data_IF_015993530281
#
_entry.id   IF_015993530281
#
_cell.length_a   1.000
_cell.length_b   1.000
_cell.length_c   1.000
_cell.angle_alpha   90.00
_cell.angle_beta   90.00
_cell.angle_gamma   90.00
#
_symmetry.space_group_name_H-M   'P 1'
#
loop_
_entity.id
_entity.type
_entity.pdbx_description
1 polymer ?
#
# COMPACT_ATOMS: atom_id res chain seq x y z
N UNK A 1 25.22 9.20 -24.32
CA UNK A 1 24.62 10.27 -24.08
C UNK A 1 24.08 10.04 -22.06
N UNK A 2 24.31 11.16 -21.33
CA UNK A 2 24.26 11.61 -20.68
C UNK A 2 22.55 11.72 -19.97
N UNK A 3 22.16 11.26 -19.17
CA UNK A 3 20.45 10.98 -18.53
C UNK A 3 20.80 12.68 -18.28
N UNK A 4 19.57 13.35 -18.66
CA UNK A 4 19.04 14.72 -18.34
C UNK A 4 18.85 13.94 -16.57
N UNK A 5 19.12 15.13 -15.37
CA UNK A 5 18.96 15.21 -13.94
C UNK A 5 17.59 15.14 -13.90
N UNK A 6 17.09 14.43 -12.55
CA UNK A 6 15.22 15.29 -12.43
C UNK A 6 14.96 16.69 -11.85
N UNK A 7 14.37 16.76 -12.12
CA UNK A 7 13.57 17.72 -11.62
C UNK A 7 13.84 18.37 -10.58
N UNK A 8 14.19 19.41 -9.84
CA UNK A 8 14.50 19.65 -7.97
C UNK A 8 13.55 19.76 -7.20
N UNK A 9 12.07 19.47 -7.88
CA UNK A 9 10.88 19.24 -7.00
C UNK A 9 11.10 17.65 -6.57
N UNK A 10 11.66 16.79 -7.35
CA UNK A 10 11.80 14.95 -7.62
C UNK A 10 12.61 15.17 -6.00
N UNK A 11 13.98 15.90 -6.19
CA UNK A 11 14.70 15.66 -4.84
C UNK A 11 14.64 16.27 -3.76
N UNK A 12 13.29 17.74 -3.72
CA UNK A 12 13.03 18.05 -2.65
C UNK A 12 11.97 17.10 -2.10
N UNK A 13 10.82 16.34 -2.87
CA UNK A 13 10.00 15.69 -2.19
C UNK A 13 10.56 14.08 -1.67
N UNK A 14 11.55 13.69 -2.49
CA UNK A 14 12.51 12.25 -1.99
C UNK A 14 13.26 12.32 -0.56
N UNK A 15 13.95 13.82 -0.96
CA UNK A 15 14.44 14.25 0.32
C UNK A 15 13.34 14.16 1.37
N UNK A 16 11.96 14.81 1.54
CA UNK A 16 11.16 14.50 2.79
C UNK A 16 10.52 13.51 3.07
N UNK A 17 10.78 12.60 2.07
CA UNK A 17 9.75 11.15 2.14
C UNK A 17 11.16 10.49 3.07
N UNK A 18 12.47 10.58 3.31
CA UNK A 18 13.59 10.28 3.98
C UNK A 18 13.67 10.66 5.25
N UNK A 19 14.00 12.15 5.30
CA UNK A 19 14.08 12.70 6.46
C UNK A 19 12.76 12.64 7.62
N UNK A 20 11.63 13.16 7.19
CA UNK A 20 10.67 13.66 7.67
C UNK A 20 9.60 12.30 7.85
N UNK A 21 9.42 11.59 6.62
CA UNK A 21 9.31 9.96 7.19
C UNK A 21 9.52 8.64 7.67
N UNK A 22 10.42 8.69 7.14
CA UNK A 22 11.80 7.62 7.43
C UNK A 22 11.42 6.82 6.62
N UNK A 23 11.17 7.08 5.44
CA UNK A 23 11.34 5.71 3.87
C UNK A 23 12.72 6.54 3.48
N UNK A 24 13.29 4.89 3.43
CA UNK A 24 14.52 5.09 2.24
C UNK A 24 14.40 5.00 0.71
N UNK A 25 13.98 6.47 0.42
CA UNK A 25 13.28 6.82 -1.16
C UNK A 25 14.58 7.10 -1.80
N UNK A 26 14.35 6.32 -3.16
CA UNK A 26 15.10 6.69 -4.23
C UNK A 26 14.35 7.36 -5.64
N UNK A 27 15.31 7.85 -6.43
CA UNK A 27 14.79 8.01 -7.44
C UNK A 27 14.91 7.10 -8.27
N UNK A 28 14.67 6.96 -9.54
CA UNK A 28 14.50 6.46 -10.23
C UNK A 28 14.79 7.52 -11.63
N UNK A 29 16.23 7.60 -12.17
CA UNK A 29 16.88 8.54 -13.30
C UNK A 29 15.79 8.71 -14.29
N UNK A 30 15.64 7.48 -14.97
CA UNK A 30 15.35 6.87 -16.15
C UNK A 30 13.37 7.50 -16.52
N UNK A 31 13.11 7.29 -15.39
CA UNK A 31 11.15 7.68 -15.18
C UNK A 31 11.43 8.74 -14.71
N UNK A 32 11.95 9.13 -13.68
CA UNK A 32 11.77 10.29 -13.01
C UNK A 32 10.65 10.07 -11.86
N UNK A 33 10.60 8.79 -10.99
CA UNK A 33 9.82 8.82 -10.34
C UNK A 33 10.71 8.19 -8.98
N UNK A 34 9.80 8.50 -7.94
CA UNK A 34 10.15 8.15 -6.51
C UNK A 34 9.69 6.83 -6.11
N UNK A 35 10.72 6.21 -5.45
CA UNK A 35 10.83 4.65 -5.09
C UNK A 35 11.16 4.60 -4.16
N UNK A 36 10.42 3.29 -3.18
CA UNK A 36 11.10 2.86 -2.17
C UNK A 36 10.97 1.28 -2.14
N UNK A 37 11.93 0.71 -1.84
CA UNK A 37 12.54 -0.79 -1.80
C UNK A 37 11.15 -1.33 -0.59
N UNK A 38 10.72 -2.23 -1.00
CA UNK A 38 9.89 -2.95 0.17
C UNK A 38 10.36 -4.12 -0.07
N UNK A 39 10.79 -4.24 1.64
CA UNK A 39 11.52 -5.62 2.07
C UNK A 39 12.57 -5.43 3.31
N UNK A 40 12.53 -6.96 4.00
CA UNK A 40 13.58 -7.22 5.46
C UNK A 40 14.25 -6.30 5.23
N UNK A 41 15.39 -5.84 4.13
CA UNK A 41 16.83 -4.66 4.15
C UNK A 41 16.28 -3.30 4.59
N UNK A 42 14.95 -3.19 3.60
CA UNK A 42 14.44 -1.12 4.16
C UNK A 42 13.83 -1.43 5.31
N UNK A 43 13.34 -2.28 5.95
CA UNK A 43 12.38 -2.15 7.11
C UNK A 43 11.07 -1.87 6.49
N UNK A 44 10.37 -1.73 5.17
CA UNK A 44 9.37 -1.58 4.93
C UNK A 44 8.32 -2.95 4.20
N UNK A 45 7.32 -3.01 5.07
CA UNK A 45 6.59 -3.97 4.38
C UNK A 45 5.05 -3.35 3.21
N UNK A 46 4.45 -4.04 2.61
CA UNK A 46 3.33 -3.15 1.74
C UNK A 46 2.11 -4.34 1.80
N UNK A 47 1.17 -4.09 2.29
CA UNK A 47 -0.37 -4.55 1.53
C UNK A 47 -0.79 -4.11 0.79
N UNK A 48 -1.41 -4.53 -0.65
CA UNK A 48 -1.51 -3.93 -1.90
C UNK A 48 -3.22 -4.71 -2.01
N UNK A 49 -3.57 -3.94 -1.98
CA UNK A 49 -5.59 -4.58 -2.88
C UNK A 49 -5.54 -3.39 -3.43
N UNK A 50 -7.44 -4.07 -4.40
CA UNK A 50 -7.52 -3.39 -5.17
C UNK A 50 -8.37 -2.13 -4.29
N UNK A 51 -8.78 -1.01 -4.56
CA UNK A 51 -8.98 -0.24 -4.04
C UNK A 51 -10.56 0.04 -3.38
N UNK A 52 -11.52 -0.65 -3.63
CA UNK A 52 -12.52 -1.14 -3.46
C UNK A 52 -12.64 -1.40 -1.88
N UNK A 53 -11.59 -2.51 -1.87
CA UNK A 53 -11.49 -3.26 -0.71
C UNK A 53 -10.56 -2.55 0.39
N UNK A 54 -9.68 -1.97 -0.10
CA UNK A 54 -8.61 -0.98 0.49
C UNK A 54 -9.43 -0.21 1.10
N UNK A 55 -10.85 0.82 0.79
CA UNK A 55 -11.45 1.47 0.73
C UNK A 55 -12.17 1.20 2.33
N UNK A 56 -12.68 0.29 2.20
CA UNK A 56 -13.32 -0.76 3.00
C UNK A 56 -12.38 -0.89 4.60
N UNK A 57 -11.38 -1.57 3.95
CA UNK A 57 -10.41 -1.79 5.58
C UNK A 57 -9.69 -0.69 5.91
N UNK A 58 -9.61 0.57 5.37
CA UNK A 58 -9.35 1.79 5.92
C UNK A 58 -9.81 2.59 6.33
N UNK A 59 -10.95 2.19 6.35
CA UNK A 59 -12.31 2.89 7.23
C UNK A 59 -12.68 1.96 8.50
N UNK A 60 -12.64 0.64 8.35
CA UNK A 60 -12.23 -0.18 9.57
C UNK A 60 -11.37 0.32 10.48
N UNK A 61 -10.13 0.21 10.02
CA UNK A 61 -8.77 0.64 10.70
C UNK A 61 -8.78 1.75 11.06
N UNK A 62 -9.81 2.90 10.63
CA UNK A 62 -9.31 4.43 11.22
C UNK A 62 -10.67 3.94 12.51
N UNK A 63 -11.68 3.29 12.56
CA UNK A 63 -12.85 3.33 13.82
C UNK A 63 -11.84 2.45 14.70
N UNK A 64 -11.32 1.85 13.98
CA UNK A 64 -10.17 1.12 15.46
C UNK A 64 -8.76 1.75 15.63
N UNK A 65 -8.91 2.54 15.51
CA UNK A 65 -7.25 3.58 15.59
C UNK A 65 -6.49 3.47 15.06
N UNK A 66 -6.04 2.36 13.88
CA UNK A 66 -5.34 2.37 13.24
C UNK A 66 -4.67 3.15 12.11
N UNK A 67 -3.86 3.77 11.39
CA UNK A 67 -3.31 4.93 10.54
C UNK A 67 -2.24 4.49 9.80
N UNK A 68 -2.10 3.24 8.88
CA UNK A 68 -0.91 2.94 8.47
C UNK A 68 -0.81 4.70 7.32
N UNK A 69 0.16 4.54 6.81
CA UNK A 69 0.48 5.36 5.66
C UNK A 69 -0.60 4.73 4.46
N UNK A 70 -1.09 5.13 3.21
CA UNK A 70 -1.71 4.50 2.06
C UNK A 70 -1.42 5.20 0.95
N UNK A 71 -0.80 4.54 -0.32
CA UNK A 71 -0.78 5.31 -1.55
C UNK A 71 -1.85 4.37 -2.35
N UNK A 72 -2.65 5.01 -2.92
CA UNK A 72 -3.29 4.76 -4.26
C UNK A 72 -2.09 4.81 -5.97
N UNK A 73 -1.93 3.56 -6.35
CA UNK A 73 -1.56 3.64 -7.54
C UNK A 73 -2.33 3.19 -8.94
N UNK A 74 -2.37 3.30 -9.66
CA UNK A 74 -2.57 3.76 -10.83
C UNK A 74 -1.87 2.37 -11.68
N UNK A 75 -2.52 1.50 -11.66
CA UNK A 75 -2.13 0.67 -12.45
C UNK A 75 -2.80 0.41 -13.63
N UNK A 76 -2.14 0.43 -15.01
CA UNK A 76 -2.25 0.58 -16.01
C UNK A 76 -1.69 -1.30 -16.22
N UNK A 77 -2.93 -1.44 -16.81
CA UNK A 77 -3.17 -3.12 -17.13
C UNK A 77 -3.39 -2.79 -18.97
N UNK A 78 -2.12 -4.13 -18.89
CA UNK A 78 -1.56 -3.92 -20.29
C UNK A 78 -2.53 -4.76 -21.35
N UNK A 79 -3.73 -4.76 -21.48
CA UNK A 79 -4.45 -5.89 -22.03
C UNK A 79 -5.40 -4.49 -22.24
N UNK A 80 -4.76 -4.18 -24.05
CA UNK A 80 -6.03 -3.28 -24.58
C UNK A 80 -7.42 -3.18 -23.99
N UNK A 81 -8.00 -2.18 -23.71
CA UNK A 81 -9.52 -2.17 -23.48
C UNK A 81 -10.05 -2.23 -22.08
N UNK A 82 -9.25 -2.66 -20.96
CA UNK A 82 -9.12 -2.75 -19.98
C UNK A 82 -9.24 -1.12 -19.00
N UNK A 83 -10.53 -1.33 -18.00
CA UNK A 83 -10.37 0.41 -17.30
C UNK A 83 -8.91 0.33 -16.66
N UNK A 84 -7.96 1.54 -16.77
CA UNK A 84 -7.54 1.71 -15.15
C UNK A 84 -7.98 1.56 -14.14
N UNK A 85 -7.46 0.79 -13.03
CA UNK A 85 -7.44 0.33 -11.79
C UNK A 85 -6.74 1.04 -11.39
N UNK A 86 -7.40 1.19 -9.71
CA UNK A 86 -6.41 1.68 -8.87
C UNK A 86 -6.32 0.75 -7.49
N UNK A 87 -4.68 0.69 -7.52
CA UNK A 87 -4.93 -0.63 -6.24
C UNK A 87 -3.88 0.32 -5.51
N UNK A 88 -4.62 0.22 -4.22
CA UNK A 88 -4.06 0.81 -2.25
C UNK A 88 -2.89 -0.12 -1.85
N UNK A 89 -1.48 0.82 -1.63
CA UNK A 89 -0.59 0.07 -0.89
C UNK A 89 -0.68 0.45 0.41
N UNK A 90 -1.27 -0.24 1.14
CA UNK A 90 -0.92 0.01 2.83
C UNK A 90 0.74 -0.27 3.10
N UNK A 91 1.22 0.57 3.67
CA UNK A 91 2.88 0.73 3.95
C UNK A 91 2.85 0.69 5.29
N UNK A 92 3.59 -0.10 5.64
CA UNK A 92 4.25 -0.78 7.67
C UNK A 92 5.49 -1.08 7.60
N UNK A 93 5.72 -0.86 8.79
CA UNK A 93 7.49 -1.17 9.40
C UNK A 93 7.37 -2.83 9.28
N UNK A 94 8.35 -3.53 8.37
CA UNK A 94 8.56 -4.82 8.13
C UNK A 94 9.57 -5.21 9.33
N UNK A 95 9.85 -6.06 9.61
CA UNK A 95 10.95 -6.75 10.70
C UNK A 95 11.33 -8.32 10.03
N UNK A 96 12.64 -9.08 10.23
CA UNK A 96 12.91 -10.11 9.93
C UNK A 96 11.66 -11.35 10.32
N UNK A 97 11.58 -10.87 11.55
CA UNK A 97 9.91 -11.82 12.33
C UNK A 97 9.30 -11.60 11.05
N UNK A 98 8.62 -11.27 10.13
CA UNK A 98 8.14 -11.41 8.78
C UNK A 98 7.95 -12.22 8.01
N UNK A 99 9.09 -12.63 8.00
CA UNK A 99 9.76 -13.54 7.16
C UNK A 99 8.28 -14.47 6.74
N UNK A 100 7.98 -15.18 7.62
CA UNK A 100 6.91 -16.47 7.78
C UNK A 100 5.51 -15.71 7.71
N UNK A 101 5.38 -14.68 7.74
CA UNK A 101 4.37 -14.08 7.80
C UNK A 101 3.93 -13.75 5.75
N UNK A 102 4.60 -13.70 5.18
CA UNK A 102 4.53 -13.87 3.82
C UNK A 102 4.07 -14.93 3.10
N UNK A 103 4.33 -16.32 3.73
CA UNK A 103 4.17 -17.58 3.31
C UNK A 103 2.51 -17.63 3.63
N UNK A 104 2.19 -17.03 5.08
CA UNK A 104 0.88 -17.70 6.00
C UNK A 104 -0.07 -16.73 5.29
N UNK A 105 0.33 -15.67 5.03
CA UNK A 105 -0.85 -14.57 4.14
C UNK A 105 -0.90 -14.81 2.92
N UNK A 106 -0.46 -15.58 1.77
CA UNK A 106 -0.55 -16.16 0.67
C UNK A 106 -1.31 -17.63 0.75
N UNK A 107 -1.42 -18.03 1.70
CA UNK A 107 -2.10 -19.05 2.04
C UNK A 107 -3.67 -19.08 2.41
N UNK A 108 -4.22 -17.61 2.71
CA UNK A 108 -5.38 -17.17 3.36
C UNK A 108 -6.38 -17.05 2.25
N UNK A 109 -7.52 -17.86 2.49
CA UNK A 109 -8.42 -17.44 1.03
C UNK A 109 -8.96 -16.33 1.60
N UNK A 110 -9.37 -15.30 2.61
CA UNK A 110 -9.94 -14.57 2.45
C UNK A 110 -8.86 -13.04 2.07
N UNK A 111 -7.77 -13.28 1.42
CA UNK A 111 -6.97 -12.40 1.43
C UNK A 111 -6.92 -12.92 -0.17
N UNK A 112 -6.95 -14.18 -0.82
CA UNK A 112 -6.86 -14.34 -2.28
C UNK A 112 -8.19 -13.76 -2.67
N UNK A 113 -9.78 -14.32 -2.11
CA UNK A 113 -10.50 -14.02 -3.20
C UNK A 113 -10.78 -12.26 -2.99
N UNK A 114 -10.03 -11.49 -2.23
CA UNK A 114 -9.93 -9.56 -2.02
C UNK A 114 -9.03 -9.18 -2.68
N UNK A 115 -7.91 -10.35 -3.66
CA UNK A 115 -6.77 -10.01 -3.95
C UNK A 115 -6.11 -8.92 -3.32
N UNK A 116 -5.83 -9.48 -2.50
CA UNK A 116 -4.89 -8.81 -1.25
C UNK A 116 -3.50 -9.20 -1.34
N UNK A 117 -2.78 -8.40 -1.06
CA UNK A 117 -1.29 -9.56 -1.50
C UNK A 117 -0.03 -8.75 -0.40
N UNK A 118 0.27 -9.40 0.24
CA UNK A 118 1.74 -8.89 0.69
C UNK A 118 2.90 -9.20 0.38
N UNK A 119 3.98 -7.88 0.07
CA UNK A 119 5.30 -7.59 -0.59
C UNK A 119 6.18 -6.92 0.72
N UNK A 120 7.41 -7.96 0.59
CA UNK A 120 8.51 -8.01 1.01
C UNK A 120 9.93 -8.04 -0.35
N UNK A 121 9.66 -7.78 -1.31
CA UNK A 121 11.16 -7.87 -1.88
C UNK A 121 10.52 -6.99 -3.58
N UNK A 122 9.90 -5.94 -3.32
CA UNK A 122 9.11 -5.23 -4.39
C UNK A 122 9.45 -3.26 -4.43
N UNK A 123 9.72 -2.99 -5.18
CA UNK A 123 10.02 -1.68 -5.35
C UNK A 123 8.46 -1.26 -5.73
N UNK A 124 7.90 -0.04 -4.29
CA UNK A 124 6.50 0.82 -4.08
C UNK A 124 7.20 2.45 -4.84
N UNK A 125 6.55 2.67 -5.95
CA UNK A 125 6.18 3.89 -6.53
C UNK A 125 5.25 4.84 -5.52
N UNK A 126 6.53 5.98 -4.85
CA UNK A 126 5.61 6.99 -3.69
C UNK A 126 5.17 8.14 -4.93
N UNK A 127 4.35 9.23 -4.22
CA UNK A 127 3.74 10.07 -4.81
C UNK A 127 5.04 11.26 -4.87
N UNK A 128 5.43 11.11 -7.07
CA UNK A 128 5.88 12.07 -7.47
C UNK A 128 5.58 13.71 -8.08
N UNK A 129 6.03 14.40 -7.64
CA UNK A 129 5.64 15.95 -8.31
C UNK A 129 5.20 15.77 -9.36
N UNK A 130 4.28 15.95 -9.86
CA UNK A 130 3.38 15.94 -11.84
C UNK A 130 3.20 14.59 -12.34
N UNK A 131 3.32 13.20 -11.16
CA UNK A 131 2.65 11.94 -11.88
C UNK A 131 1.19 12.00 -10.83
N UNK A 132 0.08 12.15 -11.51
CA UNK A 132 -1.34 11.52 -11.23
C UNK A 132 -1.37 9.67 -10.56
N UNK A 133 -0.66 9.08 -10.94
CA UNK A 133 -0.47 7.76 -10.84
C UNK A 133 -0.41 7.88 -9.69
N UNK A 134 0.48 8.12 -8.69
CA UNK A 134 0.66 8.08 -7.58
C UNK A 134 0.10 9.20 -6.63
N UNK A 135 -0.95 8.59 -5.62
CA UNK A 135 -1.33 9.94 -4.86
C UNK A 135 -1.58 9.32 -3.33
N UNK A 136 -1.72 9.93 -2.72
CA UNK A 136 -1.31 9.81 -0.96
C UNK A 136 -2.99 9.85 -0.65
N UNK A 137 -3.35 8.50 0.40
CA UNK A 137 -4.49 8.61 0.24
C UNK A 137 -4.49 9.12 1.57
N UNK A 138 -3.60 8.42 2.65
CA UNK A 138 -3.17 8.70 3.78
C UNK A 138 -1.56 9.09 3.48
N UNK A 139 -1.40 10.08 4.06
CA UNK A 139 0.09 10.28 4.00
C UNK A 139 1.04 9.81 5.31
N UNK A 140 2.12 9.42 5.75
CA UNK A 140 2.88 9.59 7.22
C UNK A 140 2.69 10.27 7.47
N UNK A 141 2.54 10.23 8.93
CA UNK A 141 2.54 11.23 10.09
C UNK A 141 3.77 10.99 10.89
N UNK A 142 5.27 11.54 10.62
CA UNK A 142 5.86 11.27 10.74
C UNK A 142 6.89 9.81 10.41
N UNK A 143 8.15 9.85 11.18
CA UNK A 143 8.56 8.10 11.13
C UNK A 143 7.84 6.83 11.56
N UNK A 144 6.94 7.05 12.34
CA UNK A 144 5.92 5.51 13.44
C UNK A 144 5.47 5.25 11.98
N UNK A 145 5.29 4.13 12.11
CA UNK A 145 4.33 3.28 10.80
C UNK A 145 3.93 2.41 11.93
N UNK A 146 2.89 1.21 11.58
CA UNK A 146 2.20 -0.22 12.78
C UNK A 146 3.19 -0.74 11.78
N UNK A 147 3.33 -1.98 12.72
CA UNK A 147 4.28 -2.59 12.39
C UNK A 147 3.47 -4.02 11.33
N UNK A 148 3.82 -5.05 10.26
CA UNK A 148 3.77 -5.37 9.26
C UNK A 148 2.27 -6.46 9.82
N UNK A 149 3.13 -7.24 10.62
CA UNK A 149 2.24 -8.42 11.45
C UNK A 149 0.95 -7.93 11.97
N UNK A 150 1.19 -6.55 12.95
CA UNK A 150 -0.19 -6.00 13.29
C UNK A 150 -1.07 -5.45 12.28
N UNK A 151 -0.48 -4.89 11.17
CA UNK A 151 -1.24 -4.86 10.04
C UNK A 151 -2.00 -5.61 9.38
N UNK A 152 -1.33 -6.64 9.30
CA UNK A 152 -1.82 -7.80 8.41
C UNK A 152 -2.96 -8.17 9.43
N UNK A 153 -3.28 -8.59 10.58
CA UNK A 153 -3.78 -9.20 11.38
C UNK A 153 -5.21 -7.81 11.54
N UNK A 154 -5.56 -6.47 11.84
CA UNK A 154 -6.39 -5.90 11.30
C UNK A 154 -6.99 -5.73 10.15
N UNK A 155 -6.22 -6.29 8.89
CA UNK A 155 -6.71 -6.14 7.54
C UNK A 155 -7.05 -7.63 7.41
N UNK A 156 -6.95 -8.32 8.06
CA UNK A 156 -7.68 -9.65 7.72
C UNK A 156 -9.23 -9.21 8.94
N UNK A 157 -9.14 -8.72 9.91
CA UNK A 157 -10.23 -8.18 10.93
C UNK A 157 -11.12 -7.49 10.30
N UNK A 158 -11.11 -6.92 9.53
CA UNK A 158 -11.52 -5.25 8.79
C UNK A 158 -12.38 -6.46 7.87
N UNK A 159 -11.66 -7.47 6.78
CA UNK A 159 -12.02 -7.92 5.67
C UNK A 159 -13.31 -9.07 5.90
N UNK A 160 -13.46 -9.37 7.73
CA UNK A 160 -14.04 -10.38 7.84
C UNK A 160 -15.45 -9.25 8.70
N UNK A 161 -15.35 -8.64 9.00
CA UNK A 161 -15.51 -7.50 9.66
C UNK A 161 -16.93 -7.33 8.22
N UNK A 162 -16.38 -6.55 7.18
CA UNK A 162 -16.93 -6.14 5.99
C UNK A 162 -18.05 -7.25 5.58
N UNK A 163 -17.45 -8.77 5.47
CA UNK A 163 -18.25 -10.00 5.20
C UNK A 163 -19.78 -10.25 5.67
N UNK A 164 -19.33 -9.83 6.85
CA UNK A 164 -20.59 -10.12 7.87
C UNK A 164 -21.60 -8.91 8.06
N UNK A 165 -21.22 -7.96 7.61
CA UNK A 165 -22.07 -6.70 7.44
C UNK A 165 -22.75 -6.97 6.02
N UNK A 166 -22.26 -7.09 4.69
CA UNK A 166 -22.67 -7.95 3.70
C UNK A 166 -23.44 -8.96 3.77
N UNK A 167 -23.48 -10.09 4.37
CA UNK A 167 -24.58 -10.95 4.48
C UNK A 167 -25.34 -11.01 5.48
N UNK A 168 -25.64 -9.84 6.39
CA UNK A 168 -26.37 -9.25 7.24
C UNK A 168 -27.68 -8.30 6.31
N UNK A 169 -26.76 -7.89 5.42
CA UNK A 169 -27.90 -6.76 4.31
C UNK A 169 -28.65 -7.41 3.19
N UNK A 170 -28.04 -8.39 3.09
CA UNK A 170 -28.28 -9.79 2.11
C UNK A 170 -29.61 -10.24 2.72
N UNK A 171 -29.66 -10.45 4.00
CA UNK A 171 -30.59 -11.58 4.57
C UNK A 171 -32.30 -10.83 4.69
N UNK A 172 -31.42 -9.48 4.92
CA UNK A 172 -32.47 -8.57 5.17
C UNK A 172 -33.59 -8.25 3.91
N UNK A 173 -32.83 -7.83 2.72
CA UNK A 173 -33.14 -7.98 1.72
C UNK A 173 -34.31 -8.98 1.25
N UNK A 174 -34.65 -10.27 1.56
CA UNK A 174 -35.19 -11.62 1.20
C UNK A 174 -36.47 -11.35 2.14
N UNK A 175 -36.95 -10.64 3.44
CA UNK A 175 -37.96 -10.35 3.96
C UNK A 175 -38.80 -9.43 3.16
#
# INVERSE_FOLDING_TARGET
>A
MLTPAPPPEIWSRRTTYEEVFGLRAGVDSRRWVITVPAGLRSGLGVVRMPADAGRDVRTWLHQNGVRPPIVANLVADTVAGQPERREWLFLAAASTADAALHSAFAALPTFATRQVRLFLADNVLLPTPRDPRQVWIDPPRGRSMPLLAALAEHIRDALKAVDHASASLASRAVR
#
